data_IF_421620752361
#
_entry.id   IF_421620752361
#
_cell.length_a   1.000
_cell.length_b   1.000
_cell.length_c   1.000
_cell.angle_alpha   90.00
_cell.angle_beta   90.00
_cell.angle_gamma   90.00
#
_symmetry.space_group_name_H-M   'P 1'
#
loop_
_entity.id
_entity.type
_entity.pdbx_description
1 polymer ?
#
# COMPACT_ATOMS: atom_id res chain seq x y z
N UNK A 1 -57.16 -8.06 25.98
CA UNK A 1 -57.18 -6.76 26.14
C UNK A 1 -56.32 -5.92 25.10
N UNK A 2 -56.88 -5.34 23.82
CA UNK A 2 -55.83 -4.68 22.87
C UNK A 2 -55.73 -3.47 23.46
N UNK A 3 -54.49 -2.93 22.78
CA UNK A 3 -54.43 -1.53 23.11
C UNK A 3 -53.69 -1.30 22.04
N UNK A 4 -53.78 -0.37 20.55
CA UNK A 4 -53.38 -0.29 19.55
C UNK A 4 -52.54 1.28 19.61
N UNK A 5 -51.73 1.91 19.50
CA UNK A 5 -51.31 3.54 19.13
C UNK A 5 -50.02 3.05 18.02
N UNK A 6 -50.21 3.61 16.75
CA UNK A 6 -50.43 4.39 16.17
C UNK A 6 -49.75 5.32 16.07
N UNK A 7 -48.87 5.77 15.13
CA UNK A 7 -48.42 6.98 14.17
C UNK A 7 -48.19 7.68 14.74
N UNK A 8 -47.08 8.06 14.49
CA UNK A 8 -45.93 9.96 13.87
C UNK A 8 -45.13 9.71 12.80
N UNK A 9 -45.36 9.83 11.30
CA UNK A 9 -44.18 9.74 10.84
C UNK A 9 -44.60 11.81 11.25
N UNK A 10 -42.75 11.67 11.15
CA UNK A 10 -42.64 13.35 10.81
C UNK A 10 -41.55 13.55 9.61
N UNK A 11 -41.84 14.18 8.17
CA UNK A 11 -40.66 14.68 7.13
C UNK A 11 -40.80 16.10 7.63
N UNK A 12 -39.25 16.42 7.76
CA UNK A 12 -39.31 17.89 7.00
C UNK A 12 -38.49 17.75 5.93
N UNK A 13 -38.96 18.58 4.73
CA UNK A 13 -38.16 19.22 3.73
C UNK A 13 -37.75 20.13 3.66
N UNK A 14 -36.85 19.85 2.23
CA UNK A 14 -36.93 21.23 1.68
C UNK A 14 -35.46 22.05 2.47
N UNK A 15 -33.98 22.13 1.85
CA UNK A 15 -33.24 23.35 1.32
C UNK A 15 -32.61 22.71 0.55
N UNK A 16 -32.78 22.81 -1.01
CA UNK A 16 -31.69 23.20 -1.76
C UNK A 16 -30.80 24.54 -2.23
N UNK A 17 -29.48 24.94 -1.63
CA UNK A 17 -28.81 25.58 -1.79
C UNK A 17 -28.15 25.73 -3.14
N UNK A 18 -28.64 27.00 -4.96
CA UNK A 18 -27.89 26.45 -5.87
C UNK A 18 -26.88 27.82 -5.34
N UNK A 19 -25.59 27.94 -5.35
CA UNK A 19 -25.03 28.95 -5.44
C UNK A 19 -24.00 28.75 -6.97
N UNK A 20 -24.40 29.63 -7.91
CA UNK A 20 -23.34 29.60 -9.10
C UNK A 20 -22.10 30.76 -9.09
N UNK A 21 -21.49 30.62 -8.97
CA UNK A 21 -20.24 31.56 -8.73
C UNK A 21 -19.04 31.53 -9.49
N UNK A 22 -19.15 32.07 -10.86
CA UNK A 22 -17.56 32.21 -11.69
C UNK A 22 -16.23 32.16 -11.60
N UNK A 23 -15.87 31.73 -12.85
CA UNK A 23 -14.81 31.68 -13.42
C UNK A 23 -13.50 32.99 -12.76
N UNK A 24 -12.29 32.23 -12.49
CA UNK A 24 -11.30 33.32 -12.54
C UNK A 24 -10.03 32.73 -13.85
N UNK A 25 -10.00 33.10 -14.79
CA UNK A 25 -8.27 32.41 -15.25
C UNK A 25 -7.59 33.35 -15.38
N UNK A 26 -6.28 32.99 -15.00
CA UNK A 26 -5.06 34.16 -15.45
C UNK A 26 -4.78 33.53 -16.40
N UNK A 27 -4.84 33.52 -17.73
CA UNK A 27 -3.33 33.34 -18.56
C UNK A 27 -2.25 33.58 -17.94
N UNK A 28 -1.09 33.22 -18.06
CA UNK A 28 -0.01 33.85 -18.29
C UNK A 28 0.96 33.36 -18.90
N UNK A 29 0.77 33.38 -20.31
CA UNK A 29 2.02 33.05 -21.41
C UNK A 29 3.49 33.85 -21.11
N UNK A 30 3.82 32.99 -21.38
CA UNK A 30 5.92 33.31 -21.61
C UNK A 30 6.00 32.44 -21.96
N UNK A 31 6.33 33.19 -23.30
CA UNK A 31 6.97 33.11 -24.59
C UNK A 31 8.59 33.48 -24.00
N UNK A 32 9.40 32.01 -24.58
CA UNK A 32 10.68 32.18 -25.35
C UNK A 32 11.86 33.63 -24.75
N UNK A 33 12.87 33.04 -24.55
CA UNK A 33 13.76 32.59 -25.26
C UNK A 33 15.10 31.56 -25.10
N UNK A 34 15.64 30.65 -25.83
CA UNK A 34 17.15 29.80 -25.32
C UNK A 34 18.09 30.92 -25.49
N UNK A 35 19.01 30.98 -24.43
CA UNK A 35 20.64 31.17 -24.85
C UNK A 35 21.15 29.30 -24.91
N UNK A 36 21.77 29.80 -25.88
CA UNK A 36 22.96 29.20 -26.83
C UNK A 36 23.98 29.32 -26.06
N UNK A 37 24.64 28.19 -25.66
CA UNK A 37 26.39 28.95 -25.05
C UNK A 37 26.51 27.90 -25.51
N UNK A 38 27.66 27.67 -26.54
CA UNK A 38 28.72 26.44 -27.27
C UNK A 38 29.86 26.90 -26.09
N UNK A 39 30.63 26.22 -25.77
CA UNK A 39 32.07 26.08 -25.59
C UNK A 39 32.84 24.81 -26.23
N UNK A 40 33.22 25.05 -27.42
CA UNK A 40 34.41 24.12 -28.32
C UNK A 40 35.47 24.27 -27.37
N UNK A 41 36.44 22.80 -27.34
CA UNK A 41 37.55 22.77 -27.31
C UNK A 41 38.11 21.20 -26.99
N UNK A 42 39.20 21.16 -27.77
CA UNK A 42 40.46 20.06 -27.65
C UNK A 42 40.44 18.70 -27.10
N UNK A 43 40.66 18.05 -28.32
CA UNK A 43 41.02 16.82 -28.18
C UNK A 43 42.96 16.74 -28.26
N UNK A 44 43.77 15.74 -27.52
CA UNK A 44 44.90 15.53 -27.62
C UNK A 44 45.08 14.22 -27.28
N UNK A 45 45.78 13.37 -27.69
CA UNK A 45 45.73 11.82 -27.83
C UNK A 45 47.20 11.32 -27.17
N UNK A 46 46.58 9.64 -26.90
CA UNK A 46 47.97 8.78 -26.76
C UNK A 46 48.58 8.65 -25.80
N UNK A 47 49.39 7.28 -24.45
CA UNK A 47 49.90 6.31 -25.59
C UNK A 47 49.66 5.10 -25.69
N UNK A 48 49.48 4.21 -26.09
CA UNK A 48 49.26 2.76 -26.55
C UNK A 48 50.42 1.58 -25.74
N UNK A 49 50.38 1.47 -25.19
CA UNK A 49 50.93 0.25 -23.97
C UNK A 49 50.90 -1.04 -23.74
N UNK A 50 51.59 -2.17 -24.35
CA UNK A 50 51.72 -3.70 -25.07
C UNK A 50 51.14 -4.55 -23.37
N UNK A 51 50.79 -5.29 -23.44
CA UNK A 51 50.31 -6.23 -22.03
C UNK A 51 51.22 -7.29 -21.75
N UNK A 52 51.05 -7.72 -20.60
CA UNK A 52 51.07 -9.16 -19.68
C UNK A 52 49.62 -9.85 -19.50
N UNK A 53 49.96 -10.86 -20.30
CA UNK A 53 50.10 -12.38 -19.85
C UNK A 53 49.62 -12.89 -18.51
N UNK A 54 48.73 -13.96 -18.57
CA UNK A 54 48.03 -15.13 -17.52
C UNK A 54 48.48 -14.76 -16.34
N UNK A 55 47.61 -14.79 -14.97
CA UNK A 55 47.15 -15.57 -13.97
C UNK A 55 46.22 -14.85 -13.42
N UNK A 56 45.19 -15.79 -12.66
CA UNK A 56 44.07 -15.76 -12.26
C UNK A 56 43.33 -15.24 -12.13
N UNK A 57 42.02 -16.03 -13.21
CA UNK A 57 40.89 -15.83 -12.95
C UNK A 57 40.38 -16.02 -11.51
N UNK A 58 40.09 -15.06 -10.94
CA UNK A 58 39.42 -15.10 -9.40
C UNK A 58 38.00 -14.94 -10.01
N UNK A 59 37.27 -16.40 -9.62
CA UNK A 59 35.95 -15.90 -9.44
C UNK A 59 35.30 -15.31 -8.35
N UNK A 60 35.06 -13.83 -8.97
CA UNK A 60 34.10 -13.45 -8.71
C UNK A 60 33.03 -13.80 -8.23
N UNK A 61 32.57 -14.27 -7.23
CA UNK A 61 31.26 -14.64 -6.58
C UNK A 61 30.64 -13.19 -6.75
N UNK A 62 29.63 -13.53 -7.88
CA UNK A 62 28.69 -12.58 -8.25
C UNK A 62 27.56 -12.40 -7.59
N UNK A 63 27.11 -11.73 -6.96
CA UNK A 63 26.11 -12.00 -5.56
C UNK A 63 24.91 -12.45 -6.15
N UNK A 64 24.36 -13.12 -5.88
CA UNK A 64 23.31 -13.90 -6.42
C UNK A 64 22.57 -12.85 -6.45
N UNK A 65 21.99 -12.23 -7.95
CA UNK A 65 20.76 -11.69 -8.33
C UNK A 65 19.45 -12.21 -7.67
N UNK A 66 19.17 -11.31 -6.46
CA UNK A 66 17.58 -11.46 -5.66
C UNK A 66 17.06 -12.27 -6.88
N UNK A 67 16.64 -13.40 -6.13
CA UNK A 67 15.70 -14.26 -6.78
C UNK A 67 14.46 -14.04 -6.91
N UNK A 68 14.05 -12.68 -7.00
CA UNK A 68 12.71 -12.14 -6.78
C UNK A 68 12.20 -11.89 -8.26
N UNK A 69 12.99 -12.09 -9.03
CA UNK A 69 12.86 -11.62 -10.65
C UNK A 69 12.26 -13.12 -11.48
N UNK A 70 12.27 -14.27 -11.15
CA UNK A 70 11.48 -15.84 -11.12
C UNK A 70 10.19 -16.25 -10.45
N UNK A 71 9.28 -16.35 -10.73
CA UNK A 71 8.10 -16.94 -9.82
C UNK A 71 8.53 -18.70 -8.80
N UNK A 72 8.54 -18.75 -8.02
CA UNK A 72 8.42 -19.40 -7.30
C UNK A 72 8.12 -20.86 -8.05
N UNK A 73 8.61 -22.23 -8.20
CA UNK A 73 8.03 -23.26 -8.49
C UNK A 73 8.55 -24.63 -7.44
N UNK A 74 7.01 -25.45 -6.94
CA UNK A 74 5.93 -25.07 -7.73
C UNK A 74 5.29 -23.83 -6.79
N UNK A 75 4.14 -23.35 -7.85
CA UNK A 75 3.15 -22.60 -7.84
C UNK A 75 2.24 -22.93 -6.38
N UNK A 76 1.83 -21.82 -5.86
CA UNK A 76 0.70 -22.38 -4.45
C UNK A 76 -0.23 -20.77 -4.49
N UNK A 77 -1.18 -21.33 -4.02
CA UNK A 77 -2.29 -20.77 -3.78
C UNK A 77 -2.35 -20.44 -1.97
N UNK A 78 -1.96 -21.28 -1.29
CA UNK A 78 -1.44 -21.22 -0.09
C UNK A 78 -0.62 -20.44 0.49
N UNK A 79 -1.49 -19.13 1.29
CA UNK A 79 -0.21 -18.12 1.83
C UNK A 79 0.50 -18.56 3.19
N UNK A 80 0.06 -19.72 3.83
CA UNK A 80 1.30 -20.30 4.90
C UNK A 80 2.64 -20.31 4.42
N UNK A 81 2.36 -20.64 2.79
CA UNK A 81 3.94 -20.68 2.08
C UNK A 81 4.76 -19.35 2.27
N UNK A 82 3.93 -18.51 2.28
CA UNK A 82 4.94 -16.94 2.00
C UNK A 82 5.54 -16.87 3.46
N UNK A 83 6.45 -15.87 3.13
CA UNK A 83 6.89 -15.23 3.93
C UNK A 83 5.88 -14.13 4.82
N UNK A 84 5.02 -14.01 4.95
CA UNK A 84 3.66 -13.76 5.59
C UNK A 84 3.09 -14.84 6.69
N UNK A 85 3.57 -16.00 6.02
CA UNK A 85 3.14 -17.26 7.25
C UNK A 85 3.47 -16.75 8.85
N UNK A 86 4.13 -16.26 9.23
CA UNK A 86 4.78 -16.23 10.71
C UNK A 86 3.46 -15.22 11.18
N UNK A 87 2.80 -14.33 10.20
CA UNK A 87 1.63 -13.53 11.06
C UNK A 87 0.44 -14.24 11.03
N UNK A 88 -0.28 -14.84 9.98
CA UNK A 88 -1.10 -15.84 9.82
C UNK A 88 -1.37 -16.89 11.06
N UNK A 89 0.07 -17.72 11.27
CA UNK A 89 0.32 -18.51 12.61
C UNK A 89 -0.01 -17.75 13.69
N UNK A 90 -0.24 -16.77 13.96
CA UNK A 90 -0.58 -15.62 15.32
C UNK A 90 -1.73 -14.89 15.11
N UNK A 91 -2.07 -15.05 13.87
CA UNK A 91 -3.23 -14.32 14.02
C UNK A 91 -3.41 -12.36 14.47
N UNK A 92 -1.96 -12.02 14.49
CA UNK A 92 -1.61 -10.44 15.23
C UNK A 92 -0.63 -9.99 14.06
N UNK A 93 -0.56 -8.61 14.17
CA UNK A 93 0.72 -7.65 13.42
C UNK A 93 0.53 -6.89 13.86
N UNK A 94 1.91 -6.25 14.45
CA UNK A 94 2.46 -5.15 15.08
C UNK A 94 1.86 -3.99 14.23
N UNK A 95 0.98 -2.85 14.93
CA UNK A 95 1.13 -1.53 14.42
C UNK A 95 1.80 -0.57 14.68
N UNK A 96 2.20 0.14 13.95
CA UNK A 96 2.99 1.77 14.11
C UNK A 96 2.43 2.07 13.19
N UNK A 97 2.98 3.92 13.37
CA UNK A 97 2.53 5.02 12.88
C UNK A 97 3.46 5.32 11.40
N UNK A 98 3.09 6.06 10.39
CA UNK A 98 4.11 6.30 9.10
C UNK A 98 5.42 6.75 9.49
N UNK A 99 6.84 6.37 9.69
CA UNK A 99 7.76 6.93 9.60
C UNK A 99 8.00 8.06 8.44
N UNK A 100 9.32 8.00 8.59
CA UNK A 100 10.03 9.26 7.91
C UNK A 100 10.10 8.57 6.35
N UNK A 101 9.74 7.61 6.05
CA UNK A 101 9.91 7.36 4.29
C UNK A 101 8.36 6.57 4.85
N UNK A 102 7.69 6.63 2.78
CA UNK A 102 6.63 5.20 3.15
C UNK A 102 6.93 4.15 3.16
N UNK A 103 8.16 3.02 3.94
CA UNK A 103 8.24 1.99 3.29
C UNK A 103 8.88 2.16 5.09
N UNK A 104 8.40 2.95 5.88
CA UNK A 104 8.89 3.04 7.34
C UNK A 104 7.83 3.08 8.40
N UNK A 105 7.94 1.95 9.41
CA UNK A 105 6.99 2.23 10.52
C UNK A 105 8.06 2.97 11.36
N UNK A 106 6.90 3.44 12.43
CA UNK A 106 7.29 3.96 13.87
C UNK A 106 6.11 2.50 14.85
N UNK A 107 6.97 1.96 15.38
CA UNK A 107 6.28 0.98 16.51
C UNK A 107 5.28 1.85 16.96
N UNK A 108 4.19 1.14 17.62
CA UNK A 108 3.19 2.02 18.83
C UNK A 108 2.93 1.34 19.66
N UNK A 109 3.64 1.85 21.11
CA UNK A 109 3.59 0.59 21.87
C UNK A 109 2.26 -0.10 22.17
N UNK A 110 2.22 -1.83 22.52
CA UNK A 110 0.97 -2.62 22.24
C UNK A 110 0.19 -2.25 21.85
N UNK A 111 -0.03 -1.68 20.65
CA UNK A 111 -0.78 -1.99 19.68
C UNK A 111 -0.93 -2.95 18.57
N UNK A 112 -1.81 -3.90 18.20
CA UNK A 112 -1.82 -5.19 17.69
C UNK A 112 -3.02 -5.45 16.61
N UNK A 113 -2.99 -5.00 15.14
CA UNK A 113 -3.88 -5.59 14.32
C UNK A 113 -4.56 -7.49 14.37
N UNK A 114 -5.55 -7.64 15.31
CA UNK A 114 -5.84 -9.23 15.18
C UNK A 114 -7.08 -8.98 14.08
N UNK A 115 -6.56 -10.05 13.24
CA UNK A 115 -6.58 -10.33 11.57
C UNK A 115 -7.61 -11.84 11.40
N UNK A 116 -7.92 -12.04 10.43
CA UNK A 116 -8.70 -13.28 9.76
C UNK A 116 -8.61 -12.66 8.01
N UNK A 117 -7.96 -13.25 7.49
CA UNK A 117 -8.04 -13.46 5.82
C UNK A 117 -9.66 -13.20 5.11
N UNK A 118 -10.23 -12.21 5.08
CA UNK A 118 -11.46 -11.74 4.32
C UNK A 118 -11.21 -12.57 3.28
N UNK A 119 -10.47 -12.31 2.24
CA UNK A 119 -10.25 -12.46 1.07
C UNK A 119 -8.94 -12.93 0.70
N UNK A 120 -8.55 -14.02 -0.12
CA UNK A 120 -7.83 -14.72 -0.36
C UNK A 120 -7.52 -14.47 -2.16
N UNK A 121 -6.89 -13.58 -1.95
CA UNK A 121 -6.26 -13.71 -3.55
C UNK A 121 -4.38 -13.83 -4.06
N UNK A 122 -4.29 -14.96 -3.02
CA UNK A 122 -2.73 -15.26 -3.21
C UNK A 122 -2.13 -16.42 -3.84
N UNK A 123 -1.51 -16.01 -5.05
CA UNK A 123 -0.63 -17.14 -5.96
C UNK A 123 0.53 -16.61 -6.13
N UNK A 124 1.27 -17.71 -5.61
CA UNK A 124 2.99 -17.45 -5.74
C UNK A 124 3.57 -16.94 -7.22
N UNK A 125 2.77 -17.72 -7.90
CA UNK A 125 3.16 -17.25 -9.52
C UNK A 125 2.46 -16.46 -9.97
N UNK A 126 1.78 -15.71 -9.61
CA UNK A 126 1.57 -13.90 -10.22
C UNK A 126 2.04 -12.94 -10.09
N UNK A 127 2.30 -12.21 -10.93
CA UNK A 127 3.25 -11.19 -10.99
C UNK A 127 2.70 -10.11 -9.56
N UNK A 128 1.58 -9.65 -9.48
CA UNK A 128 1.15 -9.45 -8.04
C UNK A 128 -0.03 -10.26 -7.52
N UNK A 129 -0.31 -11.06 -6.46
CA UNK A 129 -1.47 -11.27 -5.39
C UNK A 129 -1.37 -10.58 -4.38
N UNK A 130 -2.66 -10.84 -3.69
CA UNK A 130 -3.26 -10.48 -2.12
C UNK A 130 -3.73 -10.94 -0.90
N UNK A 131 -4.04 -10.50 -0.01
CA UNK A 131 -4.55 -10.54 0.89
C UNK A 131 -5.24 -9.74 1.30
N UNK A 132 -7.05 -9.87 1.77
CA UNK A 132 -7.74 -8.86 2.38
C UNK A 132 -7.60 -9.26 4.04
N UNK A 133 -7.17 -8.60 4.54
CA UNK A 133 -7.36 -9.06 5.90
C UNK A 133 -8.85 -8.24 7.00
N UNK A 134 -9.61 -8.85 7.43
CA UNK A 134 -10.04 -8.21 8.07
C UNK A 134 -10.09 -8.29 9.97
N UNK A 135 -9.94 -6.85 10.70
CA UNK A 135 -9.75 -7.31 11.75
C UNK A 135 -9.78 -6.01 12.82
N UNK A 136 -9.70 -5.86 14.10
CA UNK A 136 -9.67 -4.97 14.83
C UNK A 136 -7.96 -4.39 15.43
N UNK A 137 -7.52 -3.41 15.85
CA UNK A 137 -6.86 -2.98 16.95
C UNK A 137 -7.09 -3.08 18.38
N UNK A 138 -5.74 -3.71 18.90
CA UNK A 138 -6.08 -4.35 20.16
C UNK A 138 -5.12 -3.89 21.05
N UNK A 139 -4.45 -5.08 22.40
CA UNK A 139 -3.31 -4.61 23.04
C UNK A 139 -2.65 -6.25 22.35
N UNK A 140 -1.85 -6.82 22.74
CA UNK A 140 -0.90 -8.16 22.57
C UNK A 140 -2.05 -9.30 22.72
N UNK A 141 -3.06 -9.05 23.66
CA UNK A 141 -3.63 -10.35 24.55
C UNK A 141 -5.15 -10.43 23.50
N UNK A 142 -5.65 -9.56 22.84
CA UNK A 142 -7.39 -9.11 22.73
C UNK A 142 -7.14 -7.86 21.77
N UNK A 143 -8.03 -8.25 20.85
CA UNK A 143 -8.69 -7.39 20.19
C UNK A 143 -9.58 -6.15 20.86
N UNK A 144 -9.56 -5.14 20.33
CA UNK A 144 -10.80 -4.30 20.92
C UNK A 144 -12.23 -4.61 20.70
N UNK A 145 -12.40 -5.03 19.14
CA UNK A 145 -13.54 -5.14 18.80
C UNK A 145 -14.58 -4.34 18.27
N UNK A 146 -14.14 -3.00 18.70
CA UNK A 146 -15.21 -2.32 18.69
C UNK A 146 -14.76 -0.68 17.58
N UNK A 147 -16.47 -0.20 17.29
CA UNK A 147 -16.80 0.77 16.33
C UNK A 147 -15.07 1.48 16.05
N UNK A 148 -14.27 2.07 16.05
CA UNK A 148 -13.06 2.87 15.55
C UNK A 148 -12.45 1.98 15.60
N UNK A 149 -11.82 0.95 16.39
CA UNK A 149 -10.98 0.00 16.32
C UNK A 149 -11.05 -1.44 14.93
N UNK A 150 -11.89 -0.97 14.53
CA UNK A 150 -12.49 -2.03 13.18
C UNK A 150 -11.70 -1.42 11.97
N UNK A 151 -11.10 -2.39 11.14
CA UNK A 151 -10.16 -2.15 10.21
C UNK A 151 -9.91 -2.98 9.05
N UNK A 152 -9.62 -2.76 7.56
CA UNK A 152 -9.06 -3.77 7.12
C UNK A 152 -7.99 -3.29 6.04
N UNK A 153 -6.91 -4.51 5.75
CA UNK A 153 -6.13 -3.90 5.07
C UNK A 153 -5.73 -4.57 3.99
N UNK A 154 -4.88 -4.72 3.33
CA UNK A 154 -4.24 -5.14 1.81
C UNK A 154 -2.87 -5.66 2.05
N UNK A 155 -2.63 -6.83 2.36
CA UNK A 155 -1.49 -7.34 2.09
C UNK A 155 -0.67 -7.88 0.64
N UNK A 156 -0.07 -6.93 0.07
CA UNK A 156 0.66 -7.01 -1.29
C UNK A 156 1.72 -8.19 -1.85
N UNK A 157 1.98 -9.01 -2.77
CA UNK A 157 3.18 -9.81 -3.16
C UNK A 157 3.19 -9.80 -4.75
N UNK A 158 5.02 -9.94 -4.72
CA UNK A 158 4.89 -10.00 -5.44
C UNK A 158 5.89 -11.54 -5.97
N UNK A 159 5.53 -11.92 -6.87
CA UNK A 159 5.68 -13.32 -7.04
C UNK A 159 5.48 -14.43 -5.71
N UNK A 160 4.91 -14.52 -4.73
CA UNK A 160 4.89 -15.41 -3.75
C UNK A 160 5.85 -14.56 -2.52
N UNK A 161 6.43 -13.37 -3.22
CA UNK A 161 7.56 -12.65 -1.79
C UNK A 161 6.70 -11.59 -1.09
N UNK A 162 6.59 -10.93 -0.03
CA UNK A 162 5.73 -10.21 0.64
C UNK A 162 5.83 -8.87 0.11
N UNK A 163 5.46 -7.88 -0.22
CA UNK A 163 5.79 -6.35 0.10
C UNK A 163 5.32 -5.91 1.45
N UNK A 164 6.14 -4.86 1.49
CA UNK A 164 6.66 -4.56 2.85
C UNK A 164 7.08 -2.73 2.26
N UNK A 165 6.66 -2.41 1.49
CA UNK A 165 7.49 -1.31 1.41
C UNK A 165 6.63 -0.80 -0.44
N UNK A 166 5.46 0.48 -0.16
CA UNK A 166 5.21 0.99 1.26
C UNK A 166 4.73 0.10 2.15
N UNK A 167 4.68 0.47 3.32
CA UNK A 167 3.79 0.09 4.65
C UNK A 167 2.73 -0.05 4.61
N UNK A 168 1.96 -1.16 4.30
CA UNK A 168 0.43 -1.21 4.56
C UNK A 168 0.19 -0.51 5.24
N UNK A 169 -1.24 0.13 4.87
CA UNK A 169 -2.37 1.09 5.53
C UNK A 169 -3.17 0.61 6.22
N UNK A 170 -4.16 0.37 7.03
CA UNK A 170 -5.26 0.52 8.11
C UNK A 170 -6.29 1.34 6.69
N UNK A 171 -7.65 0.19 6.06
CA UNK A 171 -8.48 1.00 5.63
C UNK A 171 -9.50 1.04 6.75
N UNK A 172 -10.74 1.44 6.72
CA UNK A 172 -12.19 1.44 7.25
C UNK A 172 -12.88 0.37 6.71
N UNK A 173 -12.97 0.08 5.52
CA UNK A 173 -13.40 -0.89 4.52
C UNK A 173 -12.54 -1.44 3.45
N UNK A 174 -12.54 -2.59 3.03
CA UNK A 174 -11.89 -3.14 1.75
C UNK A 174 -13.59 -3.46 1.02
N UNK A 175 -13.48 -2.85 0.11
CA UNK A 175 -14.87 -2.85 -0.72
C UNK A 175 -14.48 -4.00 -1.21
N UNK A 176 -13.51 -3.98 -2.33
CA UNK A 176 -13.00 -4.70 -3.58
C UNK A 176 -11.52 -4.43 -3.53
N UNK A 177 -11.16 -5.57 -4.26
CA UNK A 177 -9.60 -5.84 -4.79
C UNK A 177 -9.81 -6.28 -6.27
N UNK A 178 -9.35 -6.22 -7.31
CA UNK A 178 -9.35 -6.62 -8.54
C UNK A 178 -7.62 -5.99 -9.20
N UNK A 179 -7.46 -7.56 -9.68
CA UNK A 179 -6.45 -7.75 -10.63
C UNK A 179 -6.50 -7.59 -12.49
N UNK A 180 -6.14 -5.77 -12.13
CA UNK A 180 -6.60 -5.18 -13.59
C UNK A 180 -5.82 -5.41 -14.90
N UNK A 181 -4.01 -5.99 -14.28
CA UNK A 181 -2.98 -6.25 -14.88
C UNK A 181 -1.92 -7.23 -14.44
N UNK A 182 -0.60 -7.88 -15.04
CA UNK A 182 -0.16 -8.61 -14.33
C UNK A 182 0.85 -7.99 -12.86
N UNK A 183 0.99 -6.55 -13.42
CA UNK A 183 1.43 -5.32 -12.06
C UNK A 183 0.91 -4.37 -11.66
N UNK A 184 -0.54 -4.53 -11.80
CA UNK A 184 -1.62 -3.97 -11.53
C UNK A 184 -2.62 -4.48 -10.53
N UNK A 185 -2.85 -3.94 -9.17
CA UNK A 185 -4.03 -4.21 -8.06
C UNK A 185 -4.98 -2.97 -8.29
N UNK A 186 -5.88 -2.79 -8.57
CA UNK A 186 -7.15 -2.40 -7.78
C UNK A 186 -8.10 -1.92 -6.53
N UNK A 187 -7.52 -1.21 -5.69
CA UNK A 187 -8.28 -1.38 -4.57
C UNK A 187 -9.36 -0.30 -4.35
N UNK A 188 -10.31 -0.92 -4.11
CA UNK A 188 -11.78 0.30 -3.73
C UNK A 188 -11.92 -0.04 -2.30
N UNK A 189 -11.73 1.12 -2.15
CA UNK A 189 -12.15 1.15 -0.07
C UNK A 189 -12.68 2.19 0.58
N UNK A 190 -13.49 1.91 1.73
CA UNK A 190 -13.99 3.34 2.35
C UNK A 190 -13.01 3.87 3.72
N UNK A 191 -13.18 4.87 3.66
CA UNK A 191 -12.61 6.01 4.71
C UNK A 191 -13.58 6.44 5.67
N UNK A 192 -13.14 6.93 6.78
CA UNK A 192 -13.94 7.43 7.77
C UNK A 192 -13.37 9.24 7.82
N UNK A 193 -14.25 10.32 6.90
CA UNK A 193 -13.47 11.49 6.27
C UNK A 193 -13.53 12.33 7.87
N UNK A 194 -14.06 11.94 9.15
CA UNK A 194 -14.73 12.65 10.47
C UNK A 194 -13.98 11.42 11.39
N UNK A 195 -14.92 11.40 12.54
CA UNK A 195 -14.58 10.76 13.35
C UNK A 195 -15.25 8.89 13.21
N UNK A 196 -13.78 8.20 13.32
CA UNK A 196 -13.56 6.97 12.88
C UNK A 196 -14.67 5.90 13.25
N UNK A 197 -15.46 6.34 14.39
CA UNK A 197 -16.90 5.91 15.13
C UNK A 197 -17.94 5.66 14.04
N UNK A 198 -17.81 7.00 13.15
CA UNK A 198 -18.94 7.34 12.22
C UNK A 198 -19.21 6.43 10.88
N UNK A 199 -17.99 5.21 10.65
CA UNK A 199 -18.25 4.13 10.06
C UNK A 199 -17.63 4.56 8.62
N UNK A 200 -17.68 4.54 7.42
CA UNK A 200 -17.32 4.91 6.19
C UNK A 200 -18.20 5.81 5.30
N UNK A 201 -18.04 7.10 5.29
CA UNK A 201 -18.33 8.53 4.77
C UNK A 201 -17.55 8.58 3.36
N UNK A 202 -16.48 8.18 2.85
CA UNK A 202 -16.02 8.14 2.28
C UNK A 202 -15.28 7.26 1.62
N UNK A 203 -15.22 7.46 0.08
CA UNK A 203 -14.97 5.97 -0.60
C UNK A 203 -13.50 6.41 -1.61
N UNK A 204 -12.44 5.56 -1.67
CA UNK A 204 -11.47 6.10 -2.45
C UNK A 204 -11.35 4.69 -3.20
N UNK A 205 -10.39 5.11 -4.68
CA UNK A 205 -10.20 3.90 -5.20
C UNK A 205 -8.19 4.20 -5.64
N UNK A 206 -7.62 3.13 -5.46
CA UNK A 206 -6.47 3.36 -5.82
C UNK A 206 -5.77 2.20 -6.38
N UNK A 207 -4.96 2.44 -7.32
CA UNK A 207 -4.26 1.41 -8.31
C UNK A 207 -3.04 1.51 -7.19
N UNK A 208 -2.33 -0.02 -6.81
CA UNK A 208 -1.13 -0.13 -6.92
C UNK A 208 -0.41 -1.11 -8.17
N UNK A 209 0.67 -0.40 -8.35
CA UNK A 209 1.72 -0.72 -9.25
C UNK A 209 3.37 -1.50 -8.95
N UNK A 210 3.50 -2.58 -9.44
CA UNK A 210 4.84 -2.68 -9.23
C UNK A 210 5.71 -2.35 -10.13
N UNK A 211 6.88 -1.94 -9.68
CA UNK A 211 8.04 -1.46 -10.97
C UNK A 211 8.72 -2.30 -10.97
N UNK A 212 10.20 -1.99 -11.26
CA UNK A 212 11.35 -2.89 -11.10
C UNK A 212 12.27 -1.82 -10.02
N UNK A 213 11.61 -0.79 -9.71
CA UNK A 213 12.11 0.17 -8.45
C UNK A 213 11.56 -0.04 -7.16
N UNK A 214 9.89 -0.72 -7.16
CA UNK A 214 9.57 -1.73 -6.29
C UNK A 214 8.04 -1.02 -6.59
N UNK A 215 7.04 -0.99 -5.24
CA UNK A 215 5.47 -0.72 -5.31
C UNK A 215 5.53 0.69 -5.67
N UNK A 216 4.71 1.05 -6.12
CA UNK A 216 3.98 2.29 -6.53
C UNK A 216 2.36 2.49 -6.04
N UNK A 217 1.93 3.57 -6.37
CA UNK A 217 0.40 3.26 -6.37
C UNK A 217 -0.12 5.57 -7.44
N UNK A 218 -1.55 5.11 -7.91
CA UNK A 218 -1.78 6.47 -8.30
C UNK A 218 -3.67 6.24 -7.91
N UNK A 219 -4.39 7.29 -7.89
CA UNK A 219 -5.81 7.24 -7.40
C UNK A 219 -5.90 7.99 -6.12
N UNK A 220 -7.05 7.99 -5.51
CA UNK A 220 -7.31 8.92 -4.64
C UNK A 220 -6.68 8.33 -3.27
N UNK A 221 -6.68 9.01 -2.60
CA UNK A 221 -6.42 8.95 -1.14
C UNK A 221 -6.67 10.36 -0.18
N UNK A 222 -7.61 9.89 0.93
CA UNK A 222 -7.92 11.12 1.86
C UNK A 222 -6.38 11.99 2.54
N UNK A 223 -6.91 13.23 2.78
CA UNK A 223 -6.15 13.86 3.19
C UNK A 223 -5.09 13.76 3.98
N UNK A 224 -5.75 12.94 5.04
CA UNK A 224 -5.08 12.62 6.15
C UNK A 224 -4.05 10.68 6.19
N UNK A 225 -3.82 10.13 4.87
CA UNK A 225 -3.64 9.11 4.63
C UNK A 225 -2.28 8.98 5.75
N UNK A 226 -1.59 9.89 5.74
CA UNK A 226 -0.44 10.15 6.77
C UNK A 226 -0.50 9.28 8.19
N UNK A 227 -1.76 9.98 8.81
CA UNK A 227 -1.79 9.55 9.86
C UNK A 227 -2.67 8.45 10.22
N UNK A 228 -2.54 7.23 9.12
CA UNK A 228 -3.54 6.16 9.26
C UNK A 228 -2.55 4.71 9.65
N UNK A 229 -2.79 4.35 11.02
CA UNK A 229 -1.50 3.22 11.16
C UNK A 229 -1.41 1.91 10.20
N UNK A 230 -0.27 2.00 10.27
CA UNK A 230 0.63 0.84 9.26
C UNK A 230 0.54 -0.50 9.85
N UNK A 231 0.56 -1.49 9.33
CA UNK A 231 1.18 -2.59 9.52
C UNK A 231 2.31 -2.91 9.20
N UNK A 232 2.90 -2.96 10.61
CA UNK A 232 4.62 -2.84 10.74
C UNK A 232 4.83 -4.80 10.46
N UNK A 233 5.51 -5.13 9.29
CA UNK A 233 5.84 -6.00 8.28
C UNK A 233 6.92 -6.45 8.16
N UNK A 234 7.91 -5.67 9.22
CA UNK A 234 9.29 -5.68 9.37
C UNK A 234 9.75 -6.57 10.38
N UNK A 235 9.31 -6.81 11.51
CA UNK A 235 8.84 -6.99 12.53
C UNK A 235 8.37 -8.42 12.61
N UNK A 236 9.12 -10.27 12.59
CA UNK A 236 8.42 -11.15 12.98
C UNK A 236 8.38 -11.43 14.08
N UNK A 237 9.47 -10.60 14.92
CA UNK A 237 8.92 -10.36 16.67
C UNK A 237 7.70 -10.48 17.19
N UNK A 238 6.90 -11.02 16.99
CA UNK A 238 5.77 -11.06 18.20
C UNK A 238 6.15 -11.55 19.28
N UNK A 239 5.11 -11.01 19.75
CA UNK A 239 5.18 -11.18 22.16
C UNK A 239 5.69 -12.96 22.24
#
# INVERSE_FOLDING_TARGET
MARKHASAVLIPAFATLLLAGCVNTPDTTVEITPDEVAIDGTAAPLPVGTPPTDDEVAEEDVPEESSVDKPPVPCTDNPMASDFAPFLEQGIIPVGALGATPDSTVPVDDVYYHFQIGENGYDSCAALSYLVLNGSNGDAERSAGIGAAIHDAVVLFHRGEMITAPAPFQMKTVEEVTRIADDRIEVRYGHAGGASAQGVTERHLFTFIHTGEGLTGEGSLPADIDDHARLDLQESRLP
#
